data_IF_018621213576
#
_entry.id   IF_018621213576
#
_cell.length_a   1.000
_cell.length_b   1.000
_cell.length_c   1.000
_cell.angle_alpha   90.00
_cell.angle_beta   90.00
_cell.angle_gamma   90.00
#
_symmetry.space_group_name_H-M   'P 1'
#
loop_
_entity.id
_entity.type
_entity.pdbx_description
1 polymer ?
#
# COMPACT_ATOMS: atom_id res chain seq x y z
N UNK A 1 5.51 14.24 -23.63
CA UNK A 1 5.22 12.90 -23.58
C UNK A 1 4.66 12.75 -22.82
N UNK A 2 3.42 12.36 -22.62
CA UNK A 2 2.39 12.45 -21.21
C UNK A 2 2.99 11.22 -20.96
N UNK A 3 3.05 11.13 -19.69
CA UNK A 3 3.71 9.90 -18.59
C UNK A 3 2.27 9.61 -18.24
N UNK A 4 2.54 8.36 -18.70
CA UNK A 4 0.84 7.34 -18.52
C UNK A 4 0.70 7.30 -16.33
N UNK A 5 -0.59 6.69 -16.66
CA UNK A 5 -0.75 7.44 -14.86
C UNK A 5 0.06 6.21 -14.13
N UNK A 6 -0.01 5.99 -13.00
CA UNK A 6 0.17 5.05 -11.94
C UNK A 6 -0.85 4.28 -11.82
N UNK A 7 -0.52 3.20 -12.34
CA UNK A 7 -1.04 1.21 -12.61
C UNK A 7 -1.44 1.43 -11.10
N UNK A 8 -0.05 1.17 -10.40
CA UNK A 8 0.11 0.49 -9.58
C UNK A 8 0.98 1.30 -8.36
N UNK A 9 0.84 0.99 -6.90
CA UNK A 9 1.47 1.75 -5.89
C UNK A 9 2.10 0.10 -4.67
N UNK A 10 3.23 0.44 -4.21
CA UNK A 10 3.81 -0.66 -3.49
C UNK A 10 4.50 0.06 -2.61
N UNK A 11 4.23 0.39 -1.50
CA UNK A 11 4.53 0.77 -0.53
C UNK A 11 5.37 -0.21 0.41
N UNK A 12 6.52 -0.15 0.82
CA UNK A 12 7.03 -1.26 1.34
C UNK A 12 7.49 -0.16 3.12
N UNK A 13 7.07 -1.01 4.12
CA UNK A 13 7.80 -0.75 5.29
C UNK A 13 9.05 -1.13 5.71
N UNK A 14 10.33 -0.66 5.66
CA UNK A 14 11.49 -0.31 6.10
C UNK A 14 11.63 0.06 6.97
N UNK A 15 11.12 -0.06 8.30
CA UNK A 15 10.69 -0.30 9.71
C UNK A 15 9.72 -0.01 10.80
N UNK A 16 9.53 -0.43 11.07
CA UNK A 16 7.90 -0.36 12.16
C UNK A 16 7.75 0.91 12.71
N UNK A 17 7.49 1.39 13.48
CA UNK A 17 7.25 2.12 14.57
C UNK A 17 6.37 1.77 15.77
N UNK A 18 6.66 2.50 16.86
CA UNK A 18 6.22 1.96 18.08
C UNK A 18 4.98 2.45 18.31
N UNK A 19 4.42 3.69 18.17
CA UNK A 19 3.34 4.10 18.06
C UNK A 19 2.42 4.79 17.23
N UNK A 20 1.46 4.86 16.52
CA UNK A 20 0.86 5.36 15.27
C UNK A 20 1.39 5.08 13.91
N UNK A 21 1.72 5.80 12.93
CA UNK A 21 2.69 5.47 11.60
C UNK A 21 1.59 4.76 10.96
N UNK A 22 0.48 4.34 10.84
CA UNK A 22 -0.43 3.51 10.05
C UNK A 22 -1.06 4.35 8.57
N UNK A 23 -0.63 2.98 7.70
CA UNK A 23 -1.24 4.02 6.42
C UNK A 23 -3.02 3.80 6.17
N UNK A 24 -3.60 4.51 6.56
CA UNK A 24 -4.89 4.52 6.61
C UNK A 24 -5.39 4.90 4.81
N UNK A 25 -6.59 4.10 4.68
CA UNK A 25 -7.31 4.25 3.52
C UNK A 25 -9.08 4.56 3.77
N UNK A 26 -8.98 5.90 4.16
CA UNK A 26 -10.13 6.50 4.76
C UNK A 26 -11.41 5.65 4.26
N UNK A 27 -11.51 6.26 2.82
CA UNK A 27 -12.68 5.46 1.86
C UNK A 27 -13.38 4.06 1.88
N UNK A 28 -11.83 3.42 2.21
CA UNK A 28 -12.60 1.82 2.68
C UNK A 28 -12.70 1.43 4.01
N UNK A 29 -12.63 2.66 4.89
CA UNK A 29 -12.26 2.34 6.46
C UNK A 29 -11.22 1.14 7.33
N UNK A 30 -10.34 1.06 6.41
CA UNK A 30 -9.03 0.26 6.55
C UNK A 30 -8.04 1.18 6.88
N UNK A 31 -7.10 0.32 8.11
CA UNK A 31 -5.37 0.96 8.44
C UNK A 31 -4.85 -0.20 8.53
N UNK A 32 -3.52 -0.23 8.18
CA UNK A 32 -2.40 -0.80 8.13
C UNK A 32 -1.00 -0.84 9.27
N UNK A 33 -0.90 -0.75 9.92
CA UNK A 33 -0.15 -0.80 10.85
C UNK A 33 1.44 -1.15 10.43
N UNK A 34 2.51 -0.11 10.64
CA UNK A 34 4.00 -0.54 9.95
C UNK A 34 4.36 -2.00 10.58
N UNK A 35 4.34 -2.74 9.88
CA UNK A 35 5.01 -4.23 10.40
C UNK A 35 6.41 -3.97 9.42
N UNK A 36 7.61 -3.55 10.04
CA UNK A 36 9.22 -4.38 9.34
C UNK A 36 8.82 -5.11 8.33
N UNK A 37 9.73 -4.91 6.79
CA UNK A 37 9.80 -6.41 6.13
C UNK A 37 8.42 -6.32 4.96
N UNK A 38 7.32 -5.79 5.66
CA UNK A 38 6.32 -5.73 4.73
C UNK A 38 5.90 -4.73 3.77
N UNK A 39 4.74 -5.26 2.90
CA UNK A 39 4.27 -4.47 1.66
C UNK A 39 2.73 -4.28 1.64
N UNK A 40 2.60 -2.97 1.68
CA UNK A 40 0.79 -2.87 0.90
C UNK A 40 0.78 -2.70 -0.84
N UNK A 41 0.64 -3.21 -1.49
CA UNK A 41 -0.37 -3.28 -2.94
C UNK A 41 -1.35 -2.69 -3.49
N UNK A 42 -1.48 -1.70 -4.28
CA UNK A 42 -2.59 -1.39 -4.52
C UNK A 42 -2.61 -0.71 -5.76
N UNK A 43 -4.01 -0.97 -6.61
CA UNK A 43 -4.33 -0.19 -8.06
C UNK A 43 -4.73 1.49 -7.76
N UNK A 44 -3.95 2.20 -8.28
CA UNK A 44 -4.90 3.76 -8.19
C UNK A 44 -5.84 3.62 -9.23
N UNK A 45 -6.24 2.71 -10.31
CA UNK A 45 -6.68 3.05 -11.78
C UNK A 45 -7.91 1.45 -10.92
N UNK A 46 -8.89 2.41 -11.90
CA UNK A 46 -10.24 0.84 -11.81
C UNK A 46 -10.44 0.18 -13.17
N UNK A 47 -11.19 -0.51 -13.15
CA UNK A 47 -11.47 -1.40 -14.68
C UNK A 47 -11.45 -0.64 -15.74
N UNK A 48 -12.01 0.55 -15.81
CA UNK A 48 -11.88 1.66 -16.80
C UNK A 48 -10.90 2.64 -16.76
N UNK A 49 -9.86 2.57 -16.30
CA UNK A 49 -8.36 3.58 -16.37
C UNK A 49 -8.54 5.03 -15.80
N UNK A 50 -9.91 5.02 -14.89
CA UNK A 50 -9.91 6.23 -14.08
C UNK A 50 -9.45 6.54 -12.66
N UNK A 51 -9.06 7.25 -12.15
CA UNK A 51 -8.23 7.47 -10.83
C UNK A 51 -9.57 6.52 -9.89
N UNK A 52 -9.38 5.58 -9.11
CA UNK A 52 -10.04 4.92 -7.85
C UNK A 52 -10.50 5.02 -6.54
N UNK A 53 -10.84 5.73 -6.75
CA UNK A 53 -11.23 6.75 -5.65
C UNK A 53 -11.51 6.36 -4.27
N UNK A 54 -11.21 5.07 -3.88
CA UNK A 54 -11.67 4.69 -2.85
C UNK A 54 -9.84 4.12 -2.29
N UNK A 55 -9.22 4.30 -3.12
CA UNK A 55 -7.45 4.12 -2.76
C UNK A 55 -6.93 5.02 -2.08
N UNK A 56 -7.93 6.30 -2.01
CA UNK A 56 -7.09 7.48 -1.31
C UNK A 56 -6.54 6.90 -0.06
N UNK A 57 -5.20 7.61 0.06
CA UNK A 57 -4.76 6.73 1.43
C UNK A 57 -3.68 8.10 2.22
N UNK A 58 -3.53 8.16 3.02
CA UNK A 58 -2.30 9.15 4.41
C UNK A 58 -1.56 8.06 4.99
N UNK A 59 -0.39 8.28 5.06
CA UNK A 59 0.45 8.20 5.88
C UNK A 59 -0.09 8.76 7.33
N UNK A 60 -0.37 7.99 8.28
CA UNK A 60 -0.94 8.49 9.61
C UNK A 60 0.20 9.08 10.32
N UNK A 61 -0.07 10.25 11.54
CA UNK A 61 1.24 10.36 12.25
C UNK A 61 2.32 9.46 13.07
N UNK A 62 3.05 9.25 13.28
CA UNK A 62 4.20 8.33 13.71
C UNK A 62 3.92 9.47 15.37
N UNK A 63 3.66 8.58 16.61
CA UNK A 63 3.45 8.75 17.81
C UNK A 63 4.37 8.88 18.50
N UNK A 64 5.24 7.65 18.77
CA UNK A 64 7.05 7.20 18.88
C UNK A 64 7.50 6.43 18.17
N UNK A 65 8.66 6.53 18.09
CA UNK A 65 9.57 5.98 17.04
C UNK A 65 9.93 6.24 16.08
N UNK A 66 10.45 6.05 14.67
CA UNK A 66 10.43 6.02 13.31
C UNK A 66 9.98 5.06 12.30
N UNK A 67 9.18 5.66 11.19
CA UNK A 67 8.88 5.10 10.57
C UNK A 67 9.85 5.40 9.30
N UNK A 68 10.09 3.94 8.53
CA UNK A 68 10.97 4.55 7.35
C UNK A 68 10.20 3.82 6.32
N UNK A 69 9.90 4.15 4.85
CA UNK A 69 9.87 3.22 3.76
C UNK A 69 9.74 3.99 2.51
N UNK A 70 9.45 2.80 1.65
CA UNK A 70 10.00 2.46 0.16
C UNK A 70 8.61 3.02 -0.64
N UNK A 71 8.66 3.53 -1.44
CA UNK A 71 7.34 3.91 -2.52
C UNK A 71 7.94 3.32 -3.59
N UNK A 72 7.28 2.40 -4.19
CA UNK A 72 7.66 2.03 -5.64
C UNK A 72 6.00 2.09 -6.94
N UNK A 73 6.25 2.89 -7.62
CA UNK A 73 5.41 3.59 -8.90
C UNK A 73 5.47 2.56 -9.81
N UNK A 74 4.59 2.05 -10.46
CA UNK A 74 4.34 1.39 -11.67
C UNK A 74 3.21 2.10 -12.52
N UNK A 75 3.91 3.04 -13.61
CA UNK A 75 2.99 3.55 -14.57
C UNK A 75 2.40 2.85 -15.71
N UNK A 76 1.41 3.16 -16.16
CA UNK A 76 1.16 2.68 -17.58
C UNK A 76 1.82 2.59 -18.28
N UNK A 77 2.03 1.95 -19.14
CA UNK A 77 3.12 1.60 -20.67
C UNK A 77 2.01 1.43 -21.76
N UNK A 78 2.17 1.99 -23.17
CA UNK A 78 1.64 1.52 -24.06
C UNK A 78 1.76 0.27 -24.48
N UNK A 79 3.47 -0.21 -24.28
CA UNK A 79 3.83 -1.68 -24.74
C UNK A 79 3.56 -2.55 -23.40
N UNK A 80 2.93 -2.49 -23.00
CA UNK A 80 3.05 -3.27 -21.84
C UNK A 80 1.49 -3.43 -21.31
N UNK A 81 0.89 -5.03 -22.16
CA UNK A 81 -0.30 -5.23 -21.48
C UNK A 81 -0.79 -6.08 -20.06
N UNK A 82 -1.61 -5.30 -19.83
CA UNK A 82 -1.83 -5.76 -17.88
C UNK A 82 -1.80 -6.91 -17.68
N UNK A 83 -0.31 -7.56 -17.21
CA UNK A 83 -0.41 -8.75 -16.54
C UNK A 83 -1.18 -8.81 -15.61
N UNK A 84 -2.54 -9.14 -14.66
CA UNK A 84 -2.33 -8.79 -13.21
C UNK A 84 -1.49 -9.65 -12.42
N UNK A 85 -0.54 -9.07 -11.56
CA UNK A 85 0.21 -9.41 -10.82
C UNK A 85 -0.23 -10.60 -9.96
N UNK A 86 0.23 -12.09 -9.33
CA UNK A 86 -0.05 -12.31 -8.40
C UNK A 86 0.42 -12.09 -7.20
N UNK A 87 -0.74 -11.32 -6.31
CA UNK A 87 0.08 -10.81 -4.34
C UNK A 87 0.11 -11.79 -4.13
N UNK A 88 1.14 -12.51 -3.53
CA UNK A 88 0.88 -13.37 -2.42
C UNK A 88 0.80 -12.85 -0.85
N UNK A 89 0.07 -12.38 -0.78
CA UNK A 89 -0.07 -11.67 0.82
C UNK A 89 0.02 -12.35 2.06
N UNK A 90 1.00 -13.11 2.75
CA UNK A 90 1.33 -13.32 3.70
C UNK A 90 0.61 -13.44 5.29
N UNK A 91 -0.19 -13.76 5.31
CA UNK A 91 -1.03 -13.82 6.29
C UNK A 91 -0.34 -14.15 7.40
N UNK A 92 0.13 -12.38 8.25
CA UNK A 92 0.57 -12.64 9.75
C UNK A 92 -0.12 -14.21 10.53
N UNK A 93 0.45 -15.22 11.32
CA UNK A 93 -0.45 -16.08 11.93
C UNK A 93 -0.95 -14.72 13.11
N UNK A 94 -2.41 -15.03 13.60
CA UNK A 94 -3.23 -15.08 14.54
C UNK A 94 -2.48 -15.16 15.36
N UNK A 95 -2.05 -13.98 16.60
CA UNK A 95 -1.49 -14.34 17.56
C UNK A 95 -2.67 -15.14 18.54
N UNK A 96 -2.34 -16.77 18.70
CA UNK A 96 -2.75 -17.34 19.83
C UNK A 96 -3.22 -16.26 20.53
N UNK A 97 -4.18 -16.21 21.17
CA UNK A 97 -4.87 -15.60 22.79
C UNK A 97 -4.82 -16.70 23.65
N UNK A 98 -3.77 -16.75 23.99
CA UNK A 98 -3.73 -17.43 25.70
C UNK A 98 -4.82 -16.54 26.59
N UNK A 99 -5.03 -17.48 27.27
CA UNK A 99 -5.87 -17.44 28.48
C UNK A 99 -5.35 -16.38 29.73
#
# INVERSE_FOLDING_TARGET
AERGNRLLSIFVYLSGCEQGGCTSFPKLGISFAPVCGSALIWYNLDRHGQLDERTLHAGMPVLAGDKWGLNIWMRESPKRKLVRPLVAVRLAPRSAGGD
#
